data_IF_706594813109
#
_entry.id   IF_706594813109
#
_cell.length_a   1.000
_cell.length_b   1.000
_cell.length_c   1.000
_cell.angle_alpha   90.00
_cell.angle_beta   90.00
_cell.angle_gamma   90.00
#
_symmetry.space_group_name_H-M   'P 1'
#
loop_
_entity.id
_entity.type
_entity.pdbx_description
1 polymer ?
#
# COMPACT_ATOMS: atom_id res chain seq x y z
N UNK A 1 21.40 -21.07 58.05
CA UNK A 1 21.29 -20.87 56.37
C UNK A 1 19.90 -21.24 55.75
N UNK A 2 19.24 -20.73 55.66
CA UNK A 2 17.85 -20.01 54.34
C UNK A 2 17.17 -18.99 53.94
N UNK A 3 18.42 -18.65 53.78
CA UNK A 3 17.98 -17.09 53.04
C UNK A 3 18.55 -16.93 51.61
N UNK A 4 19.50 -17.95 51.12
CA UNK A 4 19.42 -17.95 49.93
C UNK A 4 18.89 -18.32 48.78
N UNK A 5 17.78 -19.13 48.53
CA UNK A 5 17.18 -19.77 48.11
C UNK A 5 15.91 -18.85 47.43
N UNK A 6 15.47 -18.27 48.33
CA UNK A 6 14.51 -17.21 46.91
C UNK A 6 14.62 -16.30 46.73
N UNK A 7 15.92 -15.86 46.81
CA UNK A 7 16.58 -14.84 45.81
C UNK A 7 16.75 -14.80 44.51
N UNK A 8 16.78 -16.37 43.98
CA UNK A 8 17.56 -17.50 42.75
C UNK A 8 16.47 -17.58 42.13
N UNK A 9 15.25 -17.92 42.63
CA UNK A 9 14.07 -18.31 41.84
C UNK A 9 13.21 -16.58 41.55
N UNK A 10 13.57 -15.47 41.97
CA UNK A 10 13.09 -14.48 41.72
C UNK A 10 13.66 -13.58 40.27
N UNK A 11 15.09 -14.23 40.17
CA UNK A 11 15.69 -13.90 39.32
C UNK A 11 15.44 -14.70 37.93
N UNK A 12 15.22 -15.76 37.51
CA UNK A 12 14.89 -16.71 36.41
C UNK A 12 13.49 -15.82 36.23
N UNK A 13 12.30 -15.75 37.23
CA UNK A 13 11.24 -15.46 36.51
C UNK A 13 11.41 -13.76 35.98
N UNK A 14 12.15 -13.34 36.30
CA UNK A 14 12.96 -11.68 35.03
C UNK A 14 13.56 -11.74 34.01
N UNK A 15 14.18 -12.59 34.16
CA UNK A 15 14.96 -13.02 33.15
C UNK A 15 14.18 -13.48 31.71
N UNK A 16 12.71 -14.52 31.73
CA UNK A 16 11.87 -14.70 30.88
C UNK A 16 10.94 -13.51 29.74
N UNK A 17 10.85 -12.58 30.90
CA UNK A 17 10.13 -11.20 30.74
C UNK A 17 11.19 -10.79 29.51
N UNK A 18 12.08 -10.53 29.57
CA UNK A 18 12.63 -9.37 28.81
C UNK A 18 12.90 -10.64 27.14
N UNK A 19 12.36 -11.41 26.81
CA UNK A 19 12.87 -12.46 25.63
C UNK A 19 11.92 -12.32 24.93
N UNK A 20 12.13 -10.60 24.07
CA UNK A 20 11.65 -10.65 22.95
C UNK A 20 10.24 -10.92 22.26
N UNK A 21 9.55 -9.26 22.47
CA UNK A 21 8.77 -9.11 21.46
C UNK A 21 10.17 -8.43 20.05
N UNK A 22 10.59 -9.32 19.27
CA UNK A 22 11.36 -9.00 18.62
C UNK A 22 10.03 -8.28 17.26
N UNK A 23 9.98 -6.96 17.59
CA UNK A 23 9.33 -6.39 16.50
C UNK A 23 9.96 -6.92 14.84
N UNK A 24 9.58 -7.90 14.40
CA UNK A 24 9.63 -7.87 12.49
C UNK A 24 9.18 -6.58 12.66
N UNK A 25 10.48 -5.51 12.26
CA UNK A 25 10.40 -4.27 11.30
C UNK A 25 9.71 -5.16 9.71
N UNK A 26 8.33 -4.65 9.97
CA UNK A 26 7.77 -4.65 8.27
C UNK A 26 7.87 -3.89 7.28
N UNK A 27 8.78 -4.60 6.40
CA UNK A 27 9.19 -3.51 4.91
C UNK A 27 7.69 -2.90 4.88
N UNK A 28 7.40 -1.55 4.77
CA UNK A 28 6.63 -1.03 4.39
C UNK A 28 6.88 0.21 3.37
N UNK A 29 7.68 0.31 3.08
CA UNK A 29 8.35 0.73 1.35
C UNK A 29 7.34 0.25 0.68
N UNK A 30 6.78 1.28 0.00
CA UNK A 30 5.61 1.19 -0.56
C UNK A 30 6.05 2.52 -1.82
N UNK A 31 6.39 2.05 -3.20
CA UNK A 31 6.88 2.90 -4.27
C UNK A 31 6.22 2.18 -5.41
N UNK A 32 5.79 3.33 -6.23
CA UNK A 32 4.69 3.10 -7.09
C UNK A 32 4.95 4.47 -8.22
N UNK A 33 5.16 4.53 -9.30
CA UNK A 33 4.93 5.04 -10.59
C UNK A 33 3.93 4.75 -11.23
N UNK A 34 2.99 5.58 -11.89
CA UNK A 34 1.63 5.75 -12.60
C UNK A 34 2.04 6.39 -13.71
N UNK A 35 1.27 5.79 -14.62
CA UNK A 35 1.08 6.16 -16.07
C UNK A 35 -0.52 5.88 -16.92
N UNK A 36 -1.08 6.92 -17.16
CA UNK A 36 -2.34 6.79 -17.69
C UNK A 36 -2.44 7.17 -19.23
N UNK A 37 -3.18 6.07 -20.25
CA UNK A 37 -3.45 6.51 -21.72
C UNK A 37 -5.00 6.36 -22.09
N UNK A 38 -5.37 7.08 -22.74
CA UNK A 38 -6.61 6.65 -23.54
C UNK A 38 -6.78 6.04 -24.71
N UNK A 39 -7.93 5.31 -24.87
CA UNK A 39 -7.91 4.06 -25.11
C UNK A 39 -8.92 4.10 -26.01
N UNK A 40 -10.38 4.15 -25.99
CA UNK A 40 -11.53 4.30 -26.99
C UNK A 40 -12.10 5.94 -26.25
N UNK A 41 -12.41 7.23 -26.98
CA UNK A 41 -13.23 7.55 -26.89
C UNK A 41 -13.58 8.42 -25.26
N UNK A 42 -12.83 8.97 -24.94
CA UNK A 42 -12.85 9.32 -23.12
C UNK A 42 -12.78 8.57 -22.13
N UNK A 43 -12.37 7.10 -22.69
CA UNK A 43 -12.05 6.41 -21.80
C UNK A 43 -10.77 5.98 -21.60
N UNK A 44 -10.23 5.87 -20.10
CA UNK A 44 -8.53 5.65 -20.24
C UNK A 44 -8.18 4.51 -19.28
N UNK A 45 -7.04 3.95 -19.10
CA UNK A 45 -6.34 3.03 -18.77
C UNK A 45 -5.28 3.69 -17.46
N UNK A 46 -5.69 3.18 -16.43
CA UNK A 46 -4.00 3.34 -15.30
C UNK A 46 -3.96 2.45 -15.46
N UNK A 47 -2.23 2.45 -15.71
CA UNK A 47 -1.22 1.67 -15.26
C UNK A 47 -0.34 1.94 -13.88
N UNK A 48 0.30 0.89 -12.84
CA UNK A 48 0.75 1.28 -11.71
C UNK A 48 2.54 0.31 -12.05
N UNK A 49 3.08 0.80 -11.87
CA UNK A 49 4.34 0.15 -11.97
C UNK A 49 5.09 0.20 -10.39
N UNK A 50 5.41 -1.02 -10.02
CA UNK A 50 5.64 -1.09 -8.47
C UNK A 50 7.46 -1.14 -8.48
N UNK A 51 7.82 -0.06 -8.13
CA UNK A 51 9.07 0.42 -7.77
C UNK A 51 9.72 -0.09 -6.76
N UNK A 52 8.82 -0.32 -5.60
CA UNK A 52 9.65 -0.94 -4.32
C UNK A 52 10.60 -2.02 -4.96
N UNK A 53 11.59 -3.00 -3.71
CA UNK A 53 12.37 -3.68 -3.66
C UNK A 53 11.77 -5.43 -3.58
N UNK A 54 10.26 -5.42 -3.14
CA UNK A 54 9.74 -6.45 -2.94
C UNK A 54 8.94 -7.01 -3.96
N UNK A 55 8.43 -7.94 -4.09
CA UNK A 55 7.17 -8.38 -4.44
C UNK A 55 5.91 -8.51 -3.65
N UNK A 56 4.98 -8.47 -3.60
CA UNK A 56 3.49 -8.43 -3.07
C UNK A 56 2.66 -7.93 -3.45
N UNK A 57 1.47 -8.70 -2.82
CA UNK A 57 -0.01 -8.27 -2.93
C UNK A 57 -0.48 -6.95 -1.98
N UNK A 58 -0.89 -6.45 -3.11
CA UNK A 58 -1.56 -5.01 -2.65
C UNK A 58 -3.28 -4.45 -2.92
N UNK A 59 -3.80 -4.18 -2.03
CA UNK A 59 -4.98 -4.02 -2.13
C UNK A 59 -5.09 -2.42 -2.84
N UNK A 60 -5.98 -2.07 -3.72
CA UNK A 60 -6.20 -0.83 -4.42
C UNK A 60 -7.71 -0.45 -4.42
N UNK A 61 -7.43 0.96 -4.25
CA UNK A 61 -8.84 1.51 -3.97
C UNK A 61 -8.80 2.53 -5.23
N UNK A 62 -9.98 2.53 -5.91
CA UNK A 62 -9.91 4.23 -6.77
C UNK A 62 -10.85 4.51 -5.77
N UNK A 63 -10.82 5.87 -5.89
CA UNK A 63 -11.89 7.03 -5.35
C UNK A 63 -11.57 8.23 -6.40
N UNK A 64 -13.15 8.24 -6.45
CA UNK A 64 -13.23 9.13 -7.83
C UNK A 64 -13.64 10.90 -7.02
N UNK A 65 -13.03 11.62 -7.17
CA UNK A 65 -13.15 13.33 -6.51
C UNK A 65 -14.62 13.82 -7.04
N UNK A 66 -14.83 13.61 -8.26
CA UNK A 66 -16.14 14.00 -8.26
C UNK A 66 -17.28 13.55 -8.02
N UNK A 67 -17.50 12.60 -7.80
CA UNK A 67 -18.68 11.40 -6.94
C UNK A 67 -18.33 11.45 -5.67
N UNK A 68 -17.10 11.69 -4.87
CA UNK A 68 -16.83 11.54 -3.83
C UNK A 68 -17.06 10.20 -2.88
N UNK A 69 -16.70 9.08 -3.72
CA UNK A 69 -16.77 7.69 -3.17
C UNK A 69 -15.93 6.93 -4.22
N UNK A 70 -15.50 5.51 -2.99
CA UNK A 70 -14.85 4.34 -3.92
C UNK A 70 -15.21 4.04 -5.25
N UNK A 71 -15.22 3.96 -6.35
CA UNK A 71 -15.73 3.16 -7.65
C UNK A 71 -15.38 1.71 -7.95
N UNK A 72 -14.12 1.78 -7.51
CA UNK A 72 -13.48 0.06 -7.60
C UNK A 72 -12.43 -0.22 -6.45
N UNK A 73 -12.41 -1.45 -6.41
CA UNK A 73 -11.42 -1.91 -5.64
C UNK A 73 -11.17 -3.14 -5.89
N UNK A 74 -9.79 -3.84 -5.54
CA UNK A 74 -9.53 -4.97 -6.21
C UNK A 74 -7.87 -5.23 -5.39
N UNK A 75 -7.79 -6.49 -5.76
CA UNK A 75 -6.64 -7.37 -5.05
C UNK A 75 -5.30 -7.34 -6.31
N UNK A 76 -4.23 -6.86 -6.41
CA UNK A 76 -3.25 -7.26 -7.38
C UNK A 76 -1.83 -7.17 -6.76
N UNK A 77 -0.91 -8.63 -7.35
CA UNK A 77 -0.09 -8.65 -7.32
C UNK A 77 1.27 -8.19 -8.14
N UNK A 78 2.29 -7.60 -7.68
CA UNK A 78 3.62 -6.59 -8.49
C UNK A 78 4.67 -7.77 -8.01
N UNK A 79 5.41 -8.18 -8.86
CA UNK A 79 6.75 -8.48 -9.19
C UNK A 79 7.60 -6.86 -8.88
N UNK A 80 8.58 -7.20 -8.13
CA UNK A 80 9.64 -5.95 -8.68
C UNK A 80 9.79 -5.62 -10.15
N UNK A 81 9.48 -4.23 -10.32
CA UNK A 81 10.00 -3.51 -11.58
C UNK A 81 8.38 -3.92 -12.28
N UNK A 82 7.58 -4.40 -12.30
CA UNK A 82 6.47 -4.89 -12.71
C UNK A 82 5.45 -3.59 -13.31
N UNK A 83 5.28 -3.31 -14.61
CA UNK A 83 4.11 -2.60 -14.39
C UNK A 83 2.82 -3.07 -15.04
N UNK A 84 1.30 -2.89 -14.74
CA UNK A 84 -0.03 -3.58 -15.10
C UNK A 84 -0.78 -2.36 -15.08
N UNK A 85 -1.84 -2.40 -15.97
CA UNK A 85 -2.78 -2.51 -16.10
C UNK A 85 -3.50 -2.82 -14.90
N UNK A 86 -3.96 -1.11 -14.30
CA UNK A 86 -4.37 -2.19 -12.39
C UNK A 86 -6.33 -1.39 -13.10
N UNK A 87 -6.95 -0.02 -13.40
CA UNK A 87 -7.57 0.13 -13.92
C UNK A 87 -8.14 0.35 -15.06
N UNK A 88 -9.43 0.16 -15.97
CA UNK A 88 -9.69 0.51 -17.17
C UNK A 88 -10.82 0.93 -17.63
N UNK A 89 -11.05 1.48 -18.48
CA UNK A 89 -12.78 2.51 -19.08
C UNK A 89 -12.44 3.11 -17.83
N UNK A 90 -12.07 4.17 -17.05
CA UNK A 90 -11.98 5.19 -16.29
C UNK A 90 -12.33 6.32 -17.29
N UNK A 91 -13.82 7.42 -17.24
CA UNK A 91 -14.23 8.19 -17.77
C UNK A 91 -13.45 9.45 -17.46
N UNK A 92 -13.52 10.43 -18.33
CA UNK A 92 -13.05 12.07 -17.77
C UNK A 92 -13.74 12.32 -16.35
N UNK A 93 -12.58 12.51 -15.46
CA UNK A 93 -12.70 12.89 -14.28
C UNK A 93 -11.52 12.95 -13.37
N UNK A 94 -11.25 12.95 -11.90
CA UNK A 94 -10.06 13.43 -11.35
C UNK A 94 -9.92 12.28 -10.44
N UNK A 95 -9.22 11.25 -10.20
CA UNK A 95 -9.21 9.59 -9.40
C UNK A 95 -8.08 10.28 -8.28
N UNK A 96 -8.38 9.20 -7.21
CA UNK A 96 -7.08 9.24 -6.08
C UNK A 96 -7.21 7.88 -6.03
N UNK A 97 -6.00 7.21 -6.00
CA UNK A 97 -5.93 5.89 -5.92
C UNK A 97 -5.07 5.64 -4.30
N UNK A 98 -6.21 4.91 -3.44
CA UNK A 98 -5.51 4.28 -2.62
C UNK A 98 -4.80 3.15 -2.48
N UNK A 99 -3.07 2.80 -2.29
CA UNK A 99 -2.91 1.32 -2.05
C UNK A 99 -2.63 1.19 -0.82
N UNK A 100 -2.88 -0.30 -0.53
CA UNK A 100 -2.55 -0.83 0.83
C UNK A 100 -1.72 -2.00 0.62
N UNK A 101 -0.52 -1.98 1.50
CA UNK A 101 -0.05 -3.28 1.58
C UNK A 101 -0.25 -3.79 2.01
N UNK A 102 -0.16 -5.04 2.54
CA UNK A 102 -0.90 -5.92 3.70
C UNK A 102 -0.24 -5.88 4.91
N UNK A 103 -0.58 -5.46 6.30
CA UNK A 103 0.32 -5.46 7.77
C UNK A 103 0.61 -3.99 7.47
N UNK A 104 0.48 -3.20 6.62
CA UNK A 104 0.82 -1.46 6.74
C UNK A 104 -0.57 -0.69 6.77
N UNK A 105 0.00 0.06 8.02
CA UNK A 105 -1.36 0.75 8.93
C UNK A 105 -2.07 2.18 8.10
N UNK A 106 -0.76 2.68 6.99
CA UNK A 106 -1.21 3.70 5.92
C UNK A 106 -1.21 3.49 4.80
N UNK A 107 -1.99 3.33 4.00
CA UNK A 107 -1.97 3.41 2.44
C UNK A 107 -1.19 4.68 1.36
N UNK A 108 -0.35 4.49 1.03
CA UNK A 108 -0.16 5.36 0.13
C UNK A 108 -1.37 6.09 -0.85
N UNK A 109 -0.72 7.44 -1.60
CA UNK A 109 -1.87 7.86 -2.29
C UNK A 109 -1.15 8.42 -3.08
N UNK A 110 -1.94 7.94 -4.30
CA UNK A 110 -1.15 8.51 -5.94
C UNK A 110 -2.20 9.68 -6.53
N UNK A 111 -1.81 10.66 -6.98
CA UNK A 111 -2.53 11.71 -7.68
C UNK A 111 -2.49 13.11 -6.20
N UNK A 112 -2.17 12.97 -4.88
CA UNK A 112 -1.97 13.40 -4.20
C UNK A 112 -3.48 13.46 -4.06
N UNK A 113 -3.27 15.58 -2.97
CA UNK A 113 -4.91 16.23 -2.50
C UNK A 113 -5.30 16.48 -3.49
N UNK A 114 -5.08 16.63 -4.97
CA UNK A 114 -5.81 16.97 -6.55
C UNK A 114 -6.31 16.00 -7.30
N UNK A 115 -5.77 14.40 -6.84
CA UNK A 115 -5.81 13.40 -8.03
C UNK A 115 -5.05 13.02 -9.22
N UNK A 116 -5.33 12.14 -9.61
CA UNK A 116 -5.28 11.93 -11.40
C UNK A 116 -5.94 12.38 -11.66
N UNK A 117 -5.39 13.58 -12.65
CA UNK A 117 -6.77 14.46 -14.10
C UNK A 117 -6.64 13.69 -14.93
N UNK A 118 -7.90 13.05 -15.21
CA UNK A 118 -7.88 12.71 -16.75
C UNK A 118 -9.15 13.69 -17.71
N UNK A 119 -9.23 14.66 -17.09
CA UNK A 119 -10.03 15.54 -17.90
C UNK A 119 -8.82 16.44 -19.10
N UNK A 120 -7.89 16.01 -19.44
CA UNK A 120 -6.76 16.26 -20.84
C UNK A 120 -5.34 16.48 -20.70
N UNK A 121 -4.98 15.35 -21.15
CA UNK A 121 -3.78 16.01 -22.15
C UNK A 121 -4.23 15.47 -23.87
N UNK A 122 -4.47 15.82 -24.62
CA UNK A 122 -4.76 15.83 -26.09
C UNK A 122 -3.01 17.01 -26.32
N UNK A 123 -2.28 16.16 -26.35
CA UNK A 123 -0.70 16.37 -26.93
C UNK A 123 -1.52 16.66 -28.70
#
# INVERSE_FOLDING_TARGET
MRSKLTHICLLIVAFFFLFSFSTNAQDCDINFNFEYNEVENDFFQLSLKNLSNSANEFTLKLYDLNEGKITEEKKVFFNKNQSKVVFSNLKLGRYTVYIYKKNCDKPITLGGPTGIDFNGQSN
#
